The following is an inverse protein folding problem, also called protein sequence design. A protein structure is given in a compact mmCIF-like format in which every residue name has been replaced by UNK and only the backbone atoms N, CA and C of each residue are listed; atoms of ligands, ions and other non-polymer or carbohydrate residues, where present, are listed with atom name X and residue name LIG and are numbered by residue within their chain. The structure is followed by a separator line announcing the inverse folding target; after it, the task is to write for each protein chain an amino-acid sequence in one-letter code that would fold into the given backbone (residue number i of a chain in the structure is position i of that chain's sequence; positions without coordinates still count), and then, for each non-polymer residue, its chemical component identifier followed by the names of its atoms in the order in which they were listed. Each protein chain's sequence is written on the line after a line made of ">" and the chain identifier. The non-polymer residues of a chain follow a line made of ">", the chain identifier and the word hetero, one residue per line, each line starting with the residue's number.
data_IF_682008796274
#
_entry.id   IF_682008796274
#
_cell.length_a   1.000
_cell.length_b   1.000
_cell.length_c   1.000
_cell.angle_alpha   90.00
_cell.angle_beta   90.00
_cell.angle_gamma   90.00
#
_symmetry.space_group_name_H-M   'P 1'
#
loop_
_entity.id
_entity.type
_entity.pdbx_description
1 polymer ?
#
# COMPACT_ATOMS: atom_id res chain seq x y z
N UNK A 1 -70.86 32.48 65.26
CA UNK A 1 -69.36 32.81 64.88
C UNK A 1 -69.31 32.45 63.38
N UNK A 2 -69.28 32.86 62.77
CA UNK A 2 -69.74 32.61 61.31
C UNK A 2 -69.08 31.62 60.43
N UNK A 3 -69.72 31.26 58.97
CA UNK A 3 -69.55 30.69 58.32
C UNK A 3 -69.17 31.74 57.30
N UNK A 4 -67.86 31.28 56.46
CA UNK A 4 -67.76 31.74 55.10
C UNK A 4 -66.87 30.63 54.37
N UNK A 5 -67.76 30.04 53.33
CA UNK A 5 -68.46 30.12 52.05
C UNK A 5 -67.03 30.35 50.92
N UNK A 6 -67.06 29.73 50.15
CA UNK A 6 -66.34 29.52 48.93
C UNK A 6 -66.25 30.82 48.22
N UNK A 7 -65.13 30.93 46.99
CA UNK A 7 -65.84 30.87 45.83
C UNK A 7 -64.42 30.44 44.68
N UNK A 8 -64.75 29.85 43.86
CA UNK A 8 -63.64 29.18 42.57
C UNK A 8 -62.80 30.08 42.23
N UNK A 9 -61.02 30.31 41.98
CA UNK A 9 -61.21 30.78 40.35
C UNK A 9 -59.38 30.36 39.80
N UNK A 10 -59.42 30.82 38.57
CA UNK A 10 -59.43 29.80 37.08
C UNK A 10 -58.01 29.18 37.13
N UNK A 11 -57.90 27.81 36.72
CA UNK A 11 -57.10 27.13 35.98
C UNK A 11 -56.51 28.28 34.53
N UNK A 12 -55.36 28.84 35.40
CA UNK A 12 -54.12 29.20 34.18
C UNK A 12 -52.94 28.00 34.00
N UNK A 13 -53.17 27.41 32.79
CA UNK A 13 -51.71 26.43 32.60
C UNK A 13 -50.40 27.23 32.48
N UNK A 14 -49.43 26.50 32.72
CA UNK A 14 -48.51 26.87 32.25
C UNK A 14 -47.61 26.91 31.10
N UNK A 15 -47.83 27.79 30.09
CA UNK A 15 -46.82 27.56 29.08
C UNK A 15 -45.66 27.13 28.62
N UNK A 16 -45.90 25.22 27.82
CA UNK A 16 -44.17 24.74 27.73
C UNK A 16 -43.68 25.50 26.95
N UNK A 17 -42.02 25.85 26.93
CA UNK A 17 -41.43 26.51 25.80
C UNK A 17 -41.02 25.08 24.87
N UNK A 18 -41.19 25.41 24.14
CA UNK A 18 -40.45 25.22 22.54
C UNK A 18 -39.65 23.73 22.17
N UNK A 19 -40.18 23.26 21.38
CA UNK A 19 -40.02 21.77 20.69
C UNK A 19 -38.44 22.23 20.34
N UNK A 20 -37.45 21.67 20.92
CA UNK A 20 -36.52 21.67 20.72
C UNK A 20 -35.99 20.51 19.37
N UNK A 21 -35.56 21.06 17.77
CA UNK A 21 -35.99 20.02 16.84
C UNK A 21 -34.89 19.11 17.12
N UNK A 22 -35.03 17.85 17.40
CA UNK A 22 -34.12 16.20 17.35
C UNK A 22 -33.70 16.44 15.65
N UNK A 23 -32.57 17.18 15.77
CA UNK A 23 -31.85 16.56 14.15
C UNK A 23 -31.50 15.04 14.50
N UNK A 24 -31.71 14.38 13.53
CA UNK A 24 -31.26 12.43 13.55
C UNK A 24 -30.26 13.01 13.18
N UNK A 25 -28.98 12.74 13.87
CA UNK A 25 -27.82 12.04 13.09
C UNK A 25 -27.88 11.25 12.51
N UNK A 26 -27.54 11.05 11.52
CA UNK A 26 -27.94 9.90 9.92
C UNK A 26 -26.70 8.97 11.19
N UNK A 27 -27.07 7.67 10.61
CA UNK A 27 -26.27 6.71 11.07
C UNK A 27 -24.37 6.33 10.67
N UNK A 28 -24.06 6.64 11.40
CA UNK A 28 -22.31 6.74 11.32
C UNK A 28 -22.08 5.31 9.90
N UNK A 29 -22.05 5.77 9.01
CA UNK A 29 -21.37 4.49 8.68
C UNK A 29 -19.99 3.68 9.11
N UNK A 30 -20.48 2.96 9.97
CA UNK A 30 -18.93 2.28 10.13
C UNK A 30 -18.64 1.14 9.47
N UNK A 31 -16.73 1.28 8.81
CA UNK A 31 -16.89 0.71 7.99
C UNK A 31 -16.74 -1.28 7.86
N UNK A 32 -17.23 -1.69 7.21
CA UNK A 32 -17.65 -3.17 7.25
C UNK A 32 -16.63 -4.03 8.08
N UNK A 33 -16.58 -4.39 9.76
CA UNK A 33 -15.89 -5.25 10.74
C UNK A 33 -15.57 -6.13 9.87
N UNK A 34 -13.92 -6.55 9.57
CA UNK A 34 -13.36 -6.90 8.77
C UNK A 34 -12.95 -8.14 9.35
N UNK A 35 -14.56 -9.30 9.62
CA UNK A 35 -14.31 -10.48 10.44
C UNK A 35 -13.29 -11.68 9.79
N UNK A 36 -12.30 -11.81 10.63
CA UNK A 36 -11.38 -12.68 10.61
C UNK A 36 -12.18 -13.77 10.20
N UNK A 37 -13.21 -14.09 8.93
CA UNK A 37 -13.91 -15.62 8.46
C UNK A 37 -13.07 -15.82 7.65
N UNK A 38 -14.03 -17.28 7.08
CA UNK A 38 -13.21 -18.32 5.96
C UNK A 38 -13.71 -18.03 4.94
N UNK A 39 -13.41 -16.77 4.53
CA UNK A 39 -14.10 -15.69 3.28
C UNK A 39 -12.73 -14.56 2.52
N UNK A 40 -11.79 -15.61 1.61
CA UNK A 40 -10.65 -15.09 1.06
C UNK A 40 -11.48 -13.53 0.55
N UNK A 41 -12.19 -13.94 -0.64
CA UNK A 41 -12.69 -12.69 -1.44
C UNK A 41 -13.74 -11.28 -0.93
N UNK A 42 -14.36 -11.58 0.00
CA UNK A 42 -14.81 -10.73 0.97
C UNK A 42 -14.40 -9.37 0.75
N UNK A 43 -15.30 -8.16 0.28
CA UNK A 43 -15.16 -6.82 -0.07
C UNK A 43 -14.13 -6.96 -1.61
N UNK A 44 -13.64 -7.66 -1.54
CA UNK A 44 -13.12 -7.79 -3.36
C UNK A 44 -13.92 -7.97 -3.99
N UNK A 45 -14.28 -9.16 -3.91
CA UNK A 45 -15.32 -10.04 -4.90
C UNK A 45 -16.71 -8.87 -5.43
N UNK A 46 -16.93 -8.36 -6.78
CA UNK A 46 -18.15 -7.41 -7.30
C UNK A 46 -18.69 -8.10 -8.39
N UNK A 47 -20.02 -8.06 -8.76
CA UNK A 47 -20.59 -8.01 -9.86
C UNK A 47 -20.25 -8.01 -10.79
N UNK A 48 -20.35 -8.60 -11.95
CA UNK A 48 -19.47 -7.88 -13.13
C UNK A 48 -20.80 -8.40 -14.71
N UNK A 49 -21.96 -7.97 -13.71
CA UNK A 49 -22.82 -8.19 -14.90
C UNK A 49 -23.13 -6.50 -15.03
N UNK A 50 -23.49 -6.16 -16.57
CA UNK A 50 -23.65 -4.75 -16.92
C UNK A 50 -24.83 -4.45 -15.93
N UNK A 51 -24.94 -3.56 -15.57
CA UNK A 51 -25.50 -1.85 -14.85
C UNK A 51 -25.48 -1.95 -13.09
N UNK A 52 -24.64 -3.33 -13.00
CA UNK A 52 -24.79 -3.73 -11.74
C UNK A 52 -24.07 -3.24 -10.79
N UNK A 53 -22.37 -4.08 -10.69
CA UNK A 53 -21.16 -3.31 -10.33
C UNK A 53 -21.06 -3.82 -8.72
N UNK A 54 -22.26 -4.37 -7.89
CA UNK A 54 -22.47 -4.50 -6.50
C UNK A 54 -21.68 -5.32 -6.02
N UNK A 55 -20.82 -5.39 -4.88
CA UNK A 55 -20.20 -6.15 -3.63
C UNK A 55 -20.98 -7.31 -4.16
N UNK A 56 -20.11 -8.40 -3.66
CA UNK A 56 -20.69 -9.85 -2.79
C UNK A 56 -20.78 -10.09 -1.67
N UNK A 57 -21.49 -11.01 -1.50
CA UNK A 57 -21.65 -11.56 -0.04
C UNK A 57 -21.36 -13.18 -0.22
N UNK A 58 -21.52 -13.61 0.98
CA UNK A 58 -21.17 -14.94 1.46
C UNK A 58 -22.83 -15.26 1.58
N UNK A 59 -23.71 -16.91 1.32
CA UNK A 59 -24.57 -17.05 1.54
C UNK A 59 -24.00 -18.44 2.11
N UNK A 60 -24.24 -19.15 2.77
CA UNK A 60 -24.44 -20.45 3.41
C UNK A 60 -25.98 -21.74 3.15
N UNK A 61 -25.67 -22.55 2.63
CA UNK A 61 -26.50 -23.47 2.65
C UNK A 61 -26.39 -24.82 3.61
N UNK A 62 -27.44 -25.53 3.73
CA UNK A 62 -27.20 -26.80 4.62
C UNK A 62 -26.26 -26.38 5.79
N UNK A 63 -27.05 -25.90 6.77
CA UNK A 63 -26.18 -25.46 8.31
C UNK A 63 -25.10 -24.47 8.01
N UNK A 64 -24.74 -24.53 6.97
CA UNK A 64 -23.25 -23.86 6.74
C UNK A 64 -22.33 -24.71 5.70
N UNK A 65 -22.22 -25.84 5.46
CA UNK A 65 -21.78 -27.10 5.02
C UNK A 65 -21.16 -26.20 3.44
N UNK A 66 -21.55 -25.47 3.19
CA UNK A 66 -21.93 -24.62 1.43
C UNK A 66 -21.99 -23.34 2.00
N UNK A 67 -20.51 -23.00 1.06
CA UNK A 67 -20.87 -21.42 0.73
C UNK A 67 -21.00 -20.53 -0.65
N UNK A 68 -21.57 -19.68 -1.17
CA UNK A 68 -21.51 -19.17 -2.18
C UNK A 68 -21.54 -17.68 -2.59
N UNK A 69 -20.46 -17.27 -3.29
CA UNK A 69 -20.63 -15.91 -3.54
C UNK A 69 -21.94 -15.54 -4.14
N UNK A 70 -22.45 -14.68 -3.71
CA UNK A 70 -24.00 -13.55 -4.37
C UNK A 70 -23.71 -12.48 -4.61
N UNK A 71 -24.45 -11.75 -5.45
CA UNK A 71 -24.53 -10.39 -5.57
C UNK A 71 -25.57 -9.72 -4.62
N UNK A 72 -24.92 -8.52 -3.80
CA UNK A 72 -25.64 -7.81 -2.84
C UNK A 72 -26.99 -7.61 -3.80
N UNK A 73 -27.34 -7.16 -4.72
CA UNK A 73 -28.33 -6.45 -5.11
C UNK A 73 -29.35 -7.71 -5.36
N UNK A 74 -28.67 -8.95 -6.01
CA UNK A 74 -29.98 -9.81 -6.06
C UNK A 74 -30.31 -10.73 -4.13
N UNK A 75 -29.21 -10.26 -3.70
CA UNK A 75 -29.95 -11.40 -2.08
C UNK A 75 -30.59 -9.89 -1.46
N UNK A 76 -30.72 -8.72 -1.71
CA UNK A 76 -30.97 -7.57 -1.07
C UNK A 76 -32.50 -7.19 -1.65
N UNK A 77 -32.64 -7.25 -3.14
CA UNK A 77 -33.55 -6.69 -3.94
C UNK A 77 -34.31 -7.61 -4.65
N UNK A 78 -33.50 -8.82 -4.36
CA UNK A 78 -34.41 -10.24 -5.18
C UNK A 78 -33.66 -10.91 -6.31
N UNK A 79 -34.42 -11.94 -6.70
CA UNK A 79 -33.36 -12.84 -7.80
C UNK A 79 -33.64 -11.73 -8.64
N UNK A 80 -34.77 -11.21 -9.57
CA UNK A 80 -34.92 -10.32 -10.44
C UNK A 80 -33.95 -9.10 -10.83
N UNK A 81 -33.94 -8.60 -9.10
CA UNK A 81 -32.65 -7.50 -9.60
C UNK A 81 -30.96 -7.81 -10.25
N UNK A 82 -30.45 -8.76 -10.25
CA UNK A 82 -29.27 -9.42 -10.99
C UNK A 82 -29.45 -10.92 -11.21
N UNK A 83 -28.99 -10.71 -12.36
CA UNK A 83 -29.03 -11.80 -13.27
C UNK A 83 -27.50 -12.58 -13.09
N UNK A 84 -26.60 -12.12 -11.69
CA UNK A 84 -25.41 -12.77 -11.69
C UNK A 84 -25.33 -14.15 -10.64
N UNK A 85 -24.55 -15.05 -11.50
CA UNK A 85 -24.52 -16.26 -10.83
C UNK A 85 -24.45 -16.36 -9.60
N UNK A 86 -24.86 -17.42 -8.79
CA UNK A 86 -24.21 -17.65 -7.39
C UNK A 86 -22.76 -18.78 -7.50
N UNK A 87 -21.91 -18.64 -7.28
CA UNK A 87 -20.50 -19.28 -7.62
C UNK A 87 -20.35 -19.82 -6.31
N UNK A 88 -19.64 -21.00 -5.93
CA UNK A 88 -19.23 -21.86 -4.81
C UNK A 88 -17.90 -21.03 -4.45
N UNK A 89 -18.19 -21.08 -3.42
CA UNK A 89 -16.83 -20.09 -2.26
C UNK A 89 -15.51 -20.66 -2.62
N UNK A 90 -15.70 -21.96 -2.10
CA UNK A 90 -14.01 -22.87 -2.50
C UNK A 90 -13.24 -22.72 -3.83
N UNK A 91 -14.32 -22.86 -4.80
CA UNK A 91 -13.83 -22.94 -6.12
C UNK A 91 -13.47 -21.60 -6.76
N UNK A 92 -14.08 -20.50 -6.53
CA UNK A 92 -13.98 -19.01 -6.80
C UNK A 92 -12.60 -18.74 -5.93
N UNK A 93 -12.51 -18.97 -4.65
CA UNK A 93 -11.39 -19.16 -4.25
C UNK A 93 -9.81 -19.65 -4.18
N UNK A 94 -9.93 -21.38 -4.66
CA UNK A 94 -9.27 -21.94 -5.38
C UNK A 94 -8.70 -21.52 -6.33
N UNK A 95 -9.94 -20.92 -7.48
CA UNK A 95 -9.13 -20.24 -8.82
C UNK A 95 -8.63 -19.29 -8.96
N UNK A 96 -8.99 -18.26 -7.96
CA UNK A 96 -8.24 -16.86 -8.15
C UNK A 96 -7.45 -17.23 -7.31
N UNK A 97 -6.78 -17.77 -6.61
CA UNK A 97 -5.43 -17.84 -6.08
C UNK A 97 -4.31 -19.08 -6.65
N UNK A 98 -4.95 -19.67 -7.97
CA UNK A 98 -3.80 -20.64 -8.26
C UNK A 98 -3.70 -19.79 -9.29
N UNK A 99 -5.11 -18.61 -10.12
CA UNK A 99 -4.51 -17.92 -11.15
C UNK A 99 -3.24 -16.94 -10.53
N UNK A 100 -3.72 -16.42 -9.90
CA UNK A 100 -2.50 -15.30 -8.82
C UNK A 100 -1.36 -16.00 -9.12
N UNK A 101 -1.43 -17.61 -8.26
CA UNK A 101 -0.07 -17.96 -8.36
C UNK A 101 0.72 -18.41 -9.49
N UNK A 102 -0.02 -18.69 -10.59
CA UNK A 102 0.85 -19.04 -11.81
C UNK A 102 0.81 -17.87 -13.26
N UNK A 103 -0.32 -16.79 -13.03
CA UNK A 103 -0.16 -15.93 -13.91
C UNK A 103 1.04 -14.56 -13.57
N UNK A 104 0.36 -14.40 -12.45
CA UNK A 104 1.26 -12.72 -11.81
C UNK A 104 2.45 -13.48 -11.21
N UNK A 105 2.73 -14.26 -10.17
CA UNK A 105 3.34 -14.55 -9.83
C UNK A 105 4.51 -15.95 -10.21
N UNK A 106 4.11 -16.16 -11.41
CA UNK A 106 5.64 -17.37 -12.41
C UNK A 106 6.22 -15.68 -12.57
N UNK A 107 7.71 -16.88 -12.34
CA UNK A 107 9.26 -16.01 -12.67
C UNK A 107 9.00 -15.57 -14.05
N UNK A 108 8.60 -15.65 -15.19
CA UNK A 108 8.81 -15.17 -16.31
C UNK A 108 7.79 -14.50 -16.48
N UNK A 109 6.45 -14.13 -15.83
CA UNK A 109 5.55 -13.32 -15.89
C UNK A 109 5.70 -12.08 -14.79
N UNK A 110 6.09 -11.86 -13.95
CA UNK A 110 6.86 -11.06 -12.81
C UNK A 110 7.44 -9.74 -13.09
N UNK A 111 8.63 -10.69 -14.01
CA UNK A 111 9.84 -10.13 -14.24
C UNK A 111 9.77 -9.24 -15.26
N UNK A 112 8.78 -9.07 -16.10
CA UNK A 112 8.45 -8.38 -17.18
C UNK A 112 7.63 -6.90 -16.59
N UNK A 113 6.74 -7.61 -16.22
CA UNK A 113 5.65 -6.67 -15.33
C UNK A 113 6.38 -5.78 -14.55
N UNK A 114 7.59 -6.02 -13.98
CA UNK A 114 7.91 -5.39 -12.88
C UNK A 114 9.32 -4.46 -13.66
N UNK A 115 9.63 -4.93 -15.32
CA UNK A 115 10.47 -3.95 -15.86
C UNK A 115 10.82 -3.05 -15.31
N UNK A 116 9.94 -2.03 -15.93
CA UNK A 116 9.98 -0.46 -15.85
C UNK A 116 10.32 -0.05 -14.34
N UNK A 117 9.91 -0.82 -13.69
CA UNK A 117 9.88 -0.40 -11.69
C UNK A 117 11.62 -0.74 -12.06
N UNK A 118 12.34 -2.05 -12.09
CA UNK A 118 13.64 -2.07 -12.36
C UNK A 118 14.73 -0.86 -12.55
N UNK A 119 13.91 -0.90 -14.10
CA UNK A 119 15.06 0.37 -14.78
C UNK A 119 15.13 1.26 -14.17
N UNK A 120 13.89 1.93 -13.78
CA UNK A 120 13.85 3.15 -12.49
C UNK A 120 14.51 2.99 -11.27
N UNK A 121 14.69 2.16 -10.81
CA UNK A 121 15.67 1.72 -9.41
C UNK A 121 16.63 1.74 -9.93
N UNK A 122 16.91 0.68 -11.36
CA UNK A 122 18.87 1.02 -11.64
C UNK A 122 19.43 2.34 -11.82
N UNK A 123 18.49 3.46 -12.60
CA UNK A 123 18.55 4.68 -12.55
C UNK A 123 18.62 5.46 -11.55
N UNK A 124 17.80 5.45 -11.11
CA UNK A 124 17.90 5.74 -9.85
C UNK A 124 19.26 5.74 -8.65
N UNK A 125 19.54 4.44 -9.06
CA UNK A 125 20.93 3.88 -8.27
C UNK A 125 22.16 4.83 -8.93
N UNK A 126 22.24 4.95 -9.90
CA UNK A 126 23.39 5.43 -11.00
C UNK A 126 23.68 6.92 -10.43
N UNK A 127 22.21 7.35 -11.08
CA UNK A 127 22.29 8.95 -10.45
C UNK A 127 23.04 8.70 -9.16
N UNK A 128 22.60 8.34 -8.20
CA UNK A 128 23.48 8.53 -6.55
C UNK A 128 24.89 8.04 -6.84
N UNK A 129 25.61 6.90 -7.80
CA UNK A 129 26.79 6.58 -7.45
C UNK A 129 27.85 8.14 -8.26
N UNK A 130 26.44 8.65 -9.24
CA UNK A 130 27.28 9.47 -10.39
C UNK A 130 27.49 11.08 -8.96
N UNK A 131 26.39 11.14 -8.04
CA UNK A 131 26.59 12.37 -7.24
C UNK A 131 27.64 12.03 -6.11
N UNK A 132 27.80 10.18 -5.29
CA UNK A 132 29.05 9.97 -5.12
C UNK A 132 30.36 10.66 -5.54
N UNK A 133 30.52 9.97 -6.71
CA UNK A 133 31.98 10.32 -7.49
C UNK A 133 31.89 12.16 -7.71
N UNK A 134 31.26 12.85 -7.52
CA UNK A 134 31.26 14.10 -7.68
C UNK A 134 31.47 14.58 -6.30
N UNK A 135 31.06 14.25 -5.31
CA UNK A 135 31.56 14.28 -4.08
C UNK A 135 32.77 14.32 -3.71
N UNK A 136 33.54 12.89 -4.20
CA UNK A 136 34.80 12.80 -3.84
C UNK A 136 35.88 13.15 -4.82
N UNK A 137 35.45 13.69 -6.00
CA UNK A 137 36.64 14.60 -6.75
C UNK A 137 36.52 15.91 -6.10
N UNK A 138 35.31 16.73 -5.68
CA UNK A 138 35.35 17.85 -4.75
C UNK A 138 35.96 17.62 -3.84
N UNK A 139 36.05 16.73 -2.89
CA UNK A 139 36.55 16.36 -1.92
C UNK A 139 38.28 15.84 -1.93
N UNK A 140 38.42 15.35 -2.91
CA UNK A 140 40.34 15.14 -3.23
C UNK A 140 40.62 16.89 -3.66
N UNK A 141 40.11 17.60 -4.41
CA UNK A 141 40.28 18.84 -4.99
C UNK A 141 40.26 20.26 -3.93
N UNK A 142 39.54 19.93 -2.40
CA UNK A 142 39.68 20.58 -1.27
C UNK A 142 40.81 20.15 -0.06
N UNK A 143 40.76 18.98 -0.59
CA UNK A 143 42.01 18.47 0.52
C UNK A 143 43.54 18.63 -0.24
N UNK A 144 43.42 18.72 -1.50
CA UNK A 144 44.58 18.97 -2.26
C UNK A 144 44.75 20.85 -1.97
N UNK A 145 43.88 21.58 -2.12
CA UNK A 145 44.02 23.16 -1.70
C UNK A 145 44.40 22.83 0.13
N UNK A 146 43.48 22.32 0.60
CA UNK A 146 44.20 22.58 1.78
C UNK A 146 45.77 22.10 2.42
N UNK A 147 45.98 21.17 1.80
CA UNK A 147 47.27 21.14 1.84
C UNK A 147 48.49 21.56 1.27
N UNK A 148 48.37 22.02 0.05
CA UNK A 148 49.07 23.51 -0.50
C UNK A 148 49.05 24.39 0.24
N UNK A 149 48.00 25.07 0.97
CA UNK A 149 48.30 25.89 2.27
C UNK A 149 48.86 25.33 3.00
N UNK A 150 48.92 24.54 3.91
CA UNK A 150 50.20 23.84 4.97
C UNK A 150 51.25 24.37 4.35
N UNK A 151 51.33 23.54 3.21
CA UNK A 151 53.02 23.80 2.38
C UNK A 151 53.14 25.08 2.47
N UNK A 152 52.49 25.74 2.01
CA UNK A 152 52.55 27.16 1.74
C UNK A 152 53.21 27.88 3.53
N UNK A 153 52.64 27.40 4.53
CA UNK A 153 53.35 27.78 5.71
C UNK A 153 54.13 27.40 6.26
N UNK A 154 54.95 26.13 5.40
CA UNK A 154 55.72 25.02 6.11
C UNK A 154 57.17 26.06 5.56
N UNK A 155 56.56 26.25 4.15
CA UNK A 155 58.10 26.96 3.36
C UNK A 155 58.16 28.33 3.83
N UNK A 156 56.99 28.91 4.39
CA UNK A 156 57.59 30.26 5.11
C UNK A 156 57.17 31.06 4.22
N UNK A 157 56.01 30.77 2.91
CA UNK A 157 55.97 31.59 1.79
C UNK A 157 54.66 32.49 2.23
N UNK A 158 54.00 31.84 3.46
CA UNK A 158 52.60 32.81 4.02
C UNK A 158 52.71 32.90 5.72
N UNK A 159 52.62 33.92 5.88
CA UNK A 159 52.54 34.30 7.81
C UNK A 159 51.59 33.24 8.16
N UNK A 160 52.37 32.36 8.89
CA UNK A 160 50.95 31.60 9.77
C UNK A 160 50.11 32.09 10.90
N UNK A 161 50.38 34.12 10.88
CA UNK A 161 49.82 34.88 11.95
C UNK A 161 48.57 35.70 11.22
N UNK A 162 48.84 35.59 9.81
CA UNK A 162 47.33 35.92 9.02
C UNK A 162 46.28 35.39 9.21
N UNK A 163 45.33 36.32 9.69
CA UNK A 163 43.59 36.22 9.76
C UNK A 163 42.84 35.42 9.09
N UNK A 164 43.72 36.39 7.43
CA UNK A 164 42.77 35.61 6.31
C UNK A 164 43.31 34.27 5.96
N UNK A 165 44.56 33.91 6.13
CA UNK A 165 45.03 32.31 6.16
C UNK A 165 44.10 31.52 7.22
N UNK A 166 44.28 31.47 8.65
CA UNK A 166 43.45 31.04 9.95
C UNK A 166 41.62 30.85 8.86
N UNK A 167 41.17 31.86 8.38
CA UNK A 167 39.64 31.99 7.84
C UNK A 167 39.36 30.72 6.63
N UNK A 168 40.63 31.09 5.34
CA UNK A 168 41.25 29.92 4.31
C UNK A 168 40.86 28.53 5.17
N UNK A 169 41.37 28.20 5.91
CA UNK A 169 41.85 26.54 6.68
C UNK A 169 40.76 26.53 7.47
N UNK A 170 39.94 26.90 8.18
CA UNK A 170 38.36 27.20 8.56
C UNK A 170 37.71 26.42 7.50
N UNK A 171 37.49 27.67 6.86
CA UNK A 171 36.49 27.32 5.40
C UNK A 171 36.63 26.25 5.07
N UNK A 172 37.76 25.73 4.23
CA UNK A 172 37.92 24.51 3.53
C UNK A 172 37.99 23.10 4.59
N UNK A 173 38.38 23.04 5.94
CA UNK A 173 37.42 22.15 7.06
C UNK A 173 36.36 21.89 6.57
N UNK A 174 35.65 23.14 6.87
CA UNK A 174 34.27 23.23 7.03
C UNK A 174 33.86 22.40 5.70
N UNK A 175 34.05 22.55 4.46
CA UNK A 175 33.94 22.04 3.37
C UNK A 175 34.13 20.43 3.13
N UNK A 176 35.31 20.07 3.33
CA UNK A 176 35.69 18.80 3.22
C UNK A 176 35.10 18.15 4.35
N UNK A 177 34.31 18.18 5.74
CA UNK A 177 33.39 17.84 6.73
C UNK A 177 32.14 17.80 6.08
N UNK A 178 31.46 18.87 5.49
CA UNK A 178 30.50 18.65 4.85
C UNK A 178 30.28 17.81 3.83
N UNK A 179 31.17 17.71 3.01
CA UNK A 179 31.46 16.59 1.98
C UNK A 179 31.90 15.55 2.16
N UNK A 180 32.50 14.76 3.48
CA UNK A 180 32.49 13.58 3.54
C UNK A 180 31.16 13.20 4.39
N UNK A 181 30.35 14.01 4.90
CA UNK A 181 28.99 13.74 5.35
C UNK A 181 28.09 13.68 4.40
N UNK A 182 28.13 13.91 3.32
CA UNK A 182 27.31 14.05 2.44
C UNK A 182 27.40 12.90 1.44
N UNK A 183 28.66 12.16 1.25
CA UNK A 183 29.10 11.24 0.61
C UNK A 183 28.80 10.28 0.86
N UNK A 184 29.02 10.28 2.70
CA UNK A 184 28.66 9.30 3.64
C UNK A 184 26.90 9.28 3.85
N UNK A 185 26.06 10.18 3.43
CA UNK A 185 24.47 9.84 3.01
C UNK A 185 23.91 8.80 2.35
N UNK A 186 24.70 9.58 0.93
CA UNK A 186 24.64 9.20 -0.54
C UNK A 186 25.22 7.42 -0.45
N UNK A 187 25.81 7.55 0.19
CA UNK A 187 26.18 5.39 0.27
C UNK A 187 25.75 4.51 0.69
N UNK A 188 24.86 5.54 2.24
CA UNK A 188 24.29 4.25 2.73
C UNK A 188 23.09 4.33 2.19
N UNK A 189 21.98 5.13 1.43
CA UNK A 189 21.18 5.09 0.56
C UNK A 189 21.32 4.43 -0.46
N UNK A 190 22.74 4.36 -0.96
CA UNK A 190 22.79 3.19 -2.30
C UNK A 190 22.74 2.32 -1.54
N UNK A 191 23.54 1.45 -0.63
CA UNK A 191 23.42 0.06 0.63
C UNK A 191 22.28 -0.29 1.13
N UNK A 192 21.44 0.62 1.65
CA UNK A 192 20.39 0.77 2.45
C UNK A 192 18.83 0.75 1.71
N UNK A 193 18.86 1.34 0.25
CA UNK A 193 18.13 2.40 -0.21
C UNK A 193 16.79 1.56 -0.29
N UNK A 194 15.76 2.04 -0.69
CA UNK A 194 14.44 1.48 -0.77
C UNK A 194 14.36 0.75 -2.06
N UNK A 195 15.01 1.59 -3.06
CA UNK A 195 15.47 1.78 -4.55
C UNK A 195 15.51 0.00 -4.47
N UNK A 196 16.39 -0.32 -3.69
CA UNK A 196 17.13 -1.89 -4.59
C UNK A 196 16.23 -3.02 -4.56
N UNK A 197 15.26 -2.78 -5.57
CA UNK A 197 14.77 -3.81 -6.75
C UNK A 197 15.51 -4.88 -7.61
N UNK A 198 16.23 -6.19 -7.46
CA UNK A 198 16.50 -6.24 -7.97
C UNK A 198 15.85 -7.84 -9.11
N UNK A 199 16.48 -8.11 -10.11
CA UNK A 199 15.55 -9.07 -10.47
C UNK A 199 15.67 -10.41 -9.55
N UNK A 200 16.37 -10.54 -9.07
CA UNK A 200 16.52 -11.70 -8.13
C UNK A 200 15.65 -11.61 -6.97
N UNK A 201 16.37 -10.25 -6.11
CA UNK A 201 14.62 -10.33 -5.49
C UNK A 201 13.25 -10.16 -5.96
N UNK A 202 13.02 -10.29 -6.85
CA UNK A 202 11.61 -10.41 -7.56
C UNK A 202 11.29 -11.60 -7.55
N UNK A 203 12.30 -12.64 -8.37
CA UNK A 203 12.41 -13.81 -8.32
C UNK A 203 11.66 -14.71 -7.39
N UNK A 204 13.01 -14.24 -5.95
CA UNK A 204 12.68 -14.87 -4.55
C UNK A 204 11.37 -14.46 -3.91
N UNK A 205 11.01 -13.10 -4.22
CA UNK A 205 9.35 -12.63 -4.08
C UNK A 205 7.93 -13.66 -4.38
N UNK A 206 8.41 -13.94 -5.68
CA UNK A 206 7.39 -14.55 -6.35
C UNK A 206 7.28 -16.26 -5.77
N UNK A 207 8.32 -16.29 -5.70
CA UNK A 207 8.64 -17.94 -5.36
C UNK A 207 8.09 -17.92 -3.74
N UNK A 208 8.30 -16.93 -2.54
CA UNK A 208 7.56 -17.07 -1.82
C UNK A 208 6.25 -16.73 -1.34
N UNK A 209 5.83 -15.83 -2.36
CA UNK A 209 4.39 -15.60 -2.41
C UNK A 209 3.39 -16.64 -3.13
N UNK A 210 3.90 -16.87 -4.37
CA UNK A 210 3.58 -18.51 -4.94
C UNK A 210 3.12 -19.19 -3.80
N UNK A 211 3.99 -19.78 -3.10
CA UNK A 211 4.43 -21.08 -2.13
C UNK A 211 3.47 -20.63 -0.98
N UNK A 212 2.71 -19.60 -0.44
CA UNK A 212 1.91 -18.86 0.33
C UNK A 212 -0.02 -19.26 -0.29
N UNK A 213 0.24 -18.85 -1.60
CA UNK A 213 -1.05 -18.96 -1.92
C UNK A 213 -1.24 -20.00 -2.22
N UNK A 214 -0.65 -21.48 -2.52
CA UNK A 214 -0.66 -22.43 -2.59
C UNK A 214 -1.02 -23.42 -1.36
N UNK A 215 0.21 -23.11 -0.80
CA UNK A 215 -0.18 -23.81 0.75
C UNK A 215 -0.26 -23.10 2.08
N UNK A 216 -0.26 -21.82 1.82
CA UNK A 216 -0.73 -21.50 2.99
C UNK A 216 -2.20 -21.67 3.76
N UNK A 217 -1.77 -20.84 4.95
CA UNK A 217 -3.50 -20.90 5.77
C UNK A 217 -4.65 -19.91 4.93
N UNK A 218 -5.83 -20.33 5.78
CA UNK A 218 -6.61 -19.19 4.86
C UNK A 218 -6.22 -17.46 5.34
N UNK A 219 -6.01 -17.33 6.00
CA UNK A 219 -5.55 -15.77 6.74
C UNK A 219 -4.34 -15.51 5.98
N UNK A 220 -3.29 -16.19 5.74
CA UNK A 220 -1.98 -16.30 4.56
C UNK A 220 -2.80 -15.46 3.11
N UNK A 221 -3.59 -17.10 2.97
CA UNK A 221 -3.88 -16.46 1.64
C UNK A 221 -4.88 -15.08 1.59
N UNK A 222 -5.68 -14.80 2.28
CA UNK A 222 -6.43 -13.77 2.46
C UNK A 222 -5.38 -12.20 2.77
N UNK A 223 -4.55 -12.00 3.36
CA UNK A 223 -3.92 -11.05 3.40
C UNK A 223 -2.94 -10.74 2.07
N UNK A 224 -2.76 -11.91 1.42
CA UNK A 224 -2.14 -12.06 0.44
C UNK A 224 -2.81 -11.54 -0.88
N UNK A 225 -4.26 -11.97 -0.63
CA UNK A 225 -5.19 -11.07 -1.90
C UNK A 225 -5.33 -9.75 -1.77
N UNK A 226 -5.34 -9.40 -0.83
CA UNK A 226 -5.95 -8.28 -0.17
C UNK A 226 -4.55 -7.17 -0.51
N UNK A 227 -3.72 -7.94 -0.72
CA UNK A 227 -2.63 -7.09 -0.76
C UNK A 227 -2.23 -6.49 -1.90
N UNK A 228 -2.68 -7.34 -3.15
CA UNK A 228 -2.20 -7.26 -4.57
C UNK A 228 -3.62 -7.56 -5.49
N UNK A 229 -4.88 -7.71 -5.23
CA UNK A 229 -6.24 -7.83 -5.97
C UNK A 229 -6.65 -6.76 -5.51
N UNK A 230 -7.01 -5.65 -6.75
CA UNK A 230 -7.73 -5.12 -5.85
C UNK A 230 -9.23 -4.94 -5.95
N UNK A 231 -9.66 -5.63 -7.37
CA UNK A 231 -10.81 -5.86 -7.62
C UNK A 231 -11.35 -7.02 -7.88
N UNK A 232 -11.96 -8.46 -7.84
CA UNK A 232 -12.31 -9.62 -8.16
C UNK A 232 -13.65 -9.31 -9.28
N UNK A 233 -14.08 -9.63 -10.38
CA UNK A 233 -14.97 -9.44 -10.66
C UNK A 233 -15.72 -10.47 -11.53
N UNK A 234 -17.20 -11.11 -10.92
CA UNK A 234 -17.65 -12.09 -11.44
C UNK A 234 -18.85 -11.77 -12.35
N UNK A 235 -18.82 -12.61 -13.35
CA UNK A 235 -19.64 -12.68 -14.84
C UNK A 235 -19.93 -13.67 -15.00
N UNK A 236 -19.74 -13.70 -17.02
CA UNK A 236 -19.99 -14.91 -17.38
C UNK A 236 -18.59 -15.37 -17.70
N UNK A 237 -17.28 -14.62 -17.09
CA UNK A 237 -16.10 -14.61 -16.93
C UNK A 237 -15.66 -14.05 -15.59
N UNK A 238 -14.52 -14.44 -15.25
CA UNK A 238 -14.22 -13.99 -13.53
C UNK A 238 -12.85 -13.06 -14.34
N UNK A 239 -12.63 -11.84 -14.20
CA UNK A 239 -11.64 -10.97 -13.97
C UNK A 239 -11.03 -10.56 -12.66
N UNK A 240 -9.42 -10.53 -12.30
CA UNK A 240 -8.99 -10.11 -11.78
C UNK A 240 -7.80 -9.18 -12.13
N UNK A 241 -8.38 -8.14 -11.57
CA UNK A 241 -7.13 -6.83 -11.35
C UNK A 241 -6.39 -6.46 -9.96
N UNK A 242 -5.54 -5.52 -10.33
CA UNK A 242 -4.63 -5.27 -9.35
C UNK A 242 -3.51 -4.22 -9.75
N UNK A 243 -3.00 -3.61 -8.89
CA UNK A 243 -1.67 -2.47 -9.25
C UNK A 243 -0.49 -3.19 -9.40
N UNK A 244 0.44 -2.55 -10.20
CA UNK A 244 1.91 -3.20 -10.57
C UNK A 244 2.46 -2.41 -9.36
N UNK A 245 2.00 -1.18 -8.88
CA UNK A 245 2.76 -1.27 -7.82
C UNK A 245 3.24 -1.50 -6.87
N UNK A 246 2.18 -2.36 -6.45
CA UNK A 246 1.95 -3.05 -4.82
C UNK A 246 2.34 -4.30 -5.18
N UNK A 247 3.13 -4.53 -6.52
CA UNK A 247 3.85 -5.82 -6.84
C UNK A 247 5.54 -5.13 -6.72
N UNK A 248 5.99 -3.81 -7.17
CA UNK A 248 6.79 -3.66 -7.12
C UNK A 248 7.05 -2.80 -5.39
N UNK A 249 6.51 -2.66 -4.21
CA UNK A 249 6.71 -1.99 -2.79
C UNK A 249 6.82 -3.80 -2.44
N UNK A 250 5.92 -5.11 -2.73
CA UNK A 250 6.07 -6.27 -2.31
C UNK A 250 7.12 -6.60 -2.70
N UNK A 251 8.33 -6.93 -3.63
CA UNK A 251 9.34 -7.00 -4.16
C UNK A 251 10.84 -6.48 -3.33
N UNK A 252 10.13 -5.04 -2.94
CA UNK A 252 11.34 -4.06 -2.85
C UNK A 252 11.29 -4.42 -0.98
N UNK A 253 10.49 -5.47 -0.21
CA UNK A 253 9.68 -5.50 1.21
C UNK A 253 10.48 -6.59 1.38
N UNK A 254 11.00 -7.24 0.23
CA UNK A 254 11.42 -8.88 0.28
C UNK A 254 12.90 -8.70 0.00
N UNK A 255 13.41 -7.48 -0.44
CA UNK A 255 15.00 -7.50 -1.00
C UNK A 255 15.28 -6.67 0.48
N UNK A 256 14.82 -6.14 1.34
CA UNK A 256 15.14 -6.14 2.80
C UNK A 256 15.11 -6.53 3.74
N UNK A 257 14.09 -7.62 3.64
CA UNK A 257 13.98 -8.56 4.68
C UNK A 257 14.75 -9.75 4.32
N UNK A 258 15.57 -10.46 4.96
CA UNK A 258 16.09 -11.70 4.70
C UNK A 258 15.44 -12.65 4.55
N UNK A 259 14.45 -12.71 3.53
CA UNK A 259 13.48 -13.82 3.19
C UNK A 259 11.73 -13.85 3.79
N UNK A 260 11.96 -13.32 4.79
CA UNK A 260 10.38 -13.45 5.98
C UNK A 260 9.78 -12.01 4.84
N UNK A 261 8.77 -12.43 4.15
CA UNK A 261 7.71 -12.12 3.24
C UNK A 261 7.06 -11.40 5.16
N UNK A 262 7.17 -9.97 5.48
CA UNK A 262 6.61 -9.37 6.25
C UNK A 262 5.17 -9.97 6.43
N UNK A 263 4.56 -10.23 7.72
CA UNK A 263 3.34 -10.65 8.26
C UNK A 263 2.62 -9.13 8.09
N UNK A 264 1.27 -9.25 6.85
CA UNK A 264 0.55 -8.48 6.10
C UNK A 264 -0.38 -7.98 6.92
N UNK A 265 -0.06 -7.98 7.97
CA UNK A 265 -1.11 -7.25 9.11
C UNK A 265 -0.79 -5.91 9.62
N UNK A 266 -2.00 -5.15 9.17
CA UNK A 266 -2.22 -3.70 9.63
C UNK A 266 -1.20 -2.96 8.95
N UNK A 267 -1.71 -2.32 8.23
CA UNK A 267 -1.27 -1.14 7.43
C UNK A 267 -0.46 -1.26 6.17
N UNK A 268 -0.65 -2.16 5.30
CA UNK A 268 -0.41 -1.48 4.17
C UNK A 268 -1.55 -0.92 3.46
N UNK A 269 -1.56 0.69 3.71
CA UNK A 269 -2.20 1.21 2.57
C UNK A 269 -1.67 1.46 1.43
N UNK A 270 -2.30 1.25 0.24
CA UNK A 270 -1.70 1.66 -1.34
C UNK A 270 -2.14 2.89 -1.03
N UNK A 271 -1.00 3.63 -1.75
CA UNK A 271 -0.58 5.19 -2.04
C UNK A 271 -1.73 5.51 -2.72
N UNK A 272 -3.49 6.15 -2.86
CA UNK A 272 -4.07 6.75 -3.48
C UNK A 272 -3.48 7.45 -4.71
N UNK A 273 -2.71 7.18 -5.21
CA UNK A 273 -2.12 7.91 -6.35
C UNK A 273 -3.70 8.09 -7.64
N UNK A 274 -4.41 9.66 -7.67
CA UNK A 274 -4.90 10.13 -8.66
C UNK A 274 -4.29 10.33 -9.80
N UNK A 275 -3.21 9.37 -10.19
CA UNK A 275 -3.21 9.55 -11.51
C UNK A 275 -3.23 8.66 -12.99
N UNK A 276 -3.98 9.42 -13.83
CA UNK A 276 -4.73 8.93 -14.60
C UNK A 276 -3.98 8.34 -16.08
N UNK A 277 -2.99 7.82 -15.82
CA UNK A 277 -2.47 6.03 -16.65
C UNK A 277 -2.56 5.13 -15.81
N UNK A 278 -3.75 3.99 -16.16
CA UNK A 278 -3.91 3.15 -15.38
C UNK A 278 -3.50 1.85 -16.05
N UNK A 279 -2.17 1.52 -15.78
CA UNK A 279 -1.18 0.54 -16.16
C UNK A 279 -2.02 -0.21 -15.19
N UNK A 280 -2.92 -1.45 -15.11
CA UNK A 280 -3.34 -2.24 -14.02
C UNK A 280 -3.32 -3.79 -15.30
N UNK A 281 -2.56 -4.54 -13.94
CA UNK A 281 -2.77 -5.97 -15.02
C UNK A 281 -4.01 -6.47 -14.92
N UNK A 282 -4.68 -7.44 -15.36
CA UNK A 282 -5.70 -8.19 -16.13
C UNK A 282 -5.36 -9.84 -15.95
N UNK A 283 -5.96 -10.61 -15.08
CA UNK A 283 -6.14 -11.82 -15.37
C UNK A 283 -7.39 -12.12 -15.88
N UNK A 284 -7.59 -12.85 -16.88
CA UNK A 284 -9.07 -13.53 -17.03
C UNK A 284 -8.98 -15.26 -17.28
N UNK A 285 -9.94 -15.33 -16.48
CA UNK A 285 -10.31 -17.10 -16.00
C UNK A 285 -11.97 -17.38 -16.33
N UNK A 286 -11.86 -18.59 -17.09
CA UNK A 286 -13.08 -19.10 -17.21
C UNK A 286 -13.68 -19.77 -15.94
N UNK A 287 -15.37 -19.56 -15.72
CA UNK A 287 -15.71 -20.50 -14.87
C UNK A 287 -16.12 -21.86 -15.25
N UNK A 288 -15.23 -22.21 -14.59
CA UNK A 288 -15.44 -24.46 -14.47
C UNK A 288 -16.94 -24.69 -14.52
N UNK A 289 -17.69 -25.09 -15.46
CA UNK A 289 -19.03 -25.74 -14.79
C UNK A 289 -19.07 -26.86 -14.04
#
# INVERSE_FOLDING_TARGET
>A
MDLGHVPANHRTSPVRPGSGASARAGSAQHPPRVTSGPTLLIGLAKCGIAGCGCGMTIRTGKGGRYRYYTCNARTNRGATSCRCPSVRAEQLDELVMTELADRLFAEHELVPLLQQVLDTSSEARLRKQQEVEQCEERLATARSRLANLHDAIENGTVSSRDPDIAGRIKQRRTEIDALNTMARTLRQQIDVGPTRITPAAVARFGTIVRKRLLHGDGPTRQNIARAFIRTVTVGPNITITGDPQSLAHGAAAVARSKGVVPSFDREWCPIDHKDGHSNHWVIWAPLSK
#
